data_IF_057717937921
#
_entry.id   IF_057717937921
#
_cell.length_a   1.000
_cell.length_b   1.000
_cell.length_c   1.000
_cell.angle_alpha   90.00
_cell.angle_beta   90.00
_cell.angle_gamma   90.00
#
_symmetry.space_group_name_H-M   'P 1'
#
loop_
_entity.id
_entity.type
_entity.pdbx_description
1 polymer ?
#
# COMPACT_ATOMS: atom_id res chain seq x y z
N UNK A 1 11.12 11.94 17.22
CA UNK A 1 10.39 10.23 17.94
C UNK A 1 8.82 10.86 18.15
N UNK A 2 8.24 10.24 17.35
CA UNK A 2 6.41 10.26 17.57
C UNK A 2 5.98 9.79 18.79
N UNK A 3 5.38 10.04 19.13
CA UNK A 3 4.68 10.04 20.00
C UNK A 3 3.58 8.80 20.33
N UNK A 4 3.20 8.07 21.45
CA UNK A 4 2.42 7.08 20.95
C UNK A 4 0.67 7.10 20.61
N UNK A 5 0.55 8.39 21.18
CA UNK A 5 -0.84 9.20 20.75
C UNK A 5 -0.99 9.39 19.20
N UNK A 6 -0.06 10.35 18.57
CA UNK A 6 0.49 10.17 16.80
C UNK A 6 0.63 9.15 16.08
N UNK A 7 1.71 7.58 16.92
CA UNK A 7 1.66 6.35 16.33
C UNK A 7 -0.10 6.18 15.95
N UNK A 8 -0.67 5.81 17.06
CA UNK A 8 -2.36 5.14 17.31
C UNK A 8 -3.12 6.08 16.12
N UNK A 9 -2.65 7.17 15.94
CA UNK A 9 -3.84 7.67 14.94
C UNK A 9 -3.31 7.68 13.71
N UNK A 10 -1.78 7.79 13.37
CA UNK A 10 -1.79 7.27 12.09
C UNK A 10 -1.82 5.52 11.71
N UNK A 11 -1.81 4.56 12.95
CA UNK A 11 -2.14 3.59 12.59
C UNK A 11 -3.49 3.03 12.24
N UNK A 12 -4.41 3.86 13.07
CA UNK A 12 -5.55 3.75 12.58
C UNK A 12 -6.51 4.70 11.18
N UNK A 13 -5.48 5.65 10.98
CA UNK A 13 -5.95 6.02 10.07
C UNK A 13 -5.48 5.20 8.86
N UNK A 14 -4.19 4.95 8.97
CA UNK A 14 -3.85 3.79 7.62
C UNK A 14 -4.76 2.01 7.69
N UNK A 15 -4.80 1.94 8.82
CA UNK A 15 -5.96 0.82 8.78
C UNK A 15 -6.99 0.65 8.30
N UNK A 16 -8.08 1.96 8.48
CA UNK A 16 -9.20 2.41 7.84
C UNK A 16 -9.47 2.99 6.44
N UNK A 17 -8.22 3.43 6.11
CA UNK A 17 -7.63 3.37 4.46
C UNK A 17 -7.46 2.70 3.66
N UNK A 18 -6.96 1.86 4.13
CA UNK A 18 -6.11 0.33 3.16
C UNK A 18 -6.45 -0.91 4.00
N UNK A 19 -6.32 -1.14 4.96
CA UNK A 19 -6.87 -2.44 5.93
C UNK A 19 -5.54 -3.14 6.28
N UNK A 20 -4.52 -2.05 6.41
CA UNK A 20 -3.23 -2.39 6.82
C UNK A 20 -3.19 -2.05 8.32
N UNK A 21 -2.74 -3.18 9.01
CA UNK A 21 -2.79 -3.31 10.57
C UNK A 21 -1.39 -2.97 10.98
N UNK A 22 -0.98 -1.99 10.93
CA UNK A 22 0.89 -1.65 12.30
C UNK A 22 0.50 -2.16 13.66
N UNK A 23 0.58 -3.47 13.49
CA UNK A 23 0.94 -4.15 14.74
C UNK A 23 2.09 -3.24 15.86
N UNK A 24 2.24 -3.23 16.66
CA UNK A 24 2.90 -2.41 18.14
C UNK A 24 4.18 -3.11 17.94
N UNK A 25 5.11 -1.91 18.32
CA UNK A 25 6.62 -2.17 17.83
C UNK A 25 7.04 -1.59 16.54
N UNK A 26 6.56 -0.88 15.93
CA UNK A 26 6.27 -0.94 13.81
C UNK A 26 6.59 0.88 13.91
N UNK A 27 6.62 1.28 15.51
CA UNK A 27 6.70 3.24 15.06
C UNK A 27 7.98 3.91 14.20
N UNK A 28 9.21 2.78 13.88
CA UNK A 28 10.39 3.29 13.27
C UNK A 28 9.85 2.97 11.78
N UNK A 29 8.85 2.44 11.32
CA UNK A 29 7.94 2.54 10.03
C UNK A 29 7.85 3.89 9.91
N UNK A 30 6.89 4.33 10.48
CA UNK A 30 6.31 5.91 10.13
C UNK A 30 7.41 6.81 10.45
N UNK A 31 8.43 6.33 11.36
CA UNK A 31 9.62 8.04 11.46
C UNK A 31 10.29 7.64 10.02
N UNK A 32 10.77 6.82 9.81
CA UNK A 32 11.22 6.05 8.31
C UNK A 32 10.43 6.66 7.31
N UNK A 33 9.34 6.41 7.34
CA UNK A 33 8.77 6.61 5.42
C UNK A 33 7.84 8.03 5.46
N UNK A 34 7.25 8.38 6.21
CA UNK A 34 6.48 9.89 6.34
C UNK A 34 7.11 10.64 6.37
N UNK A 35 8.47 10.90 7.10
CA UNK A 35 8.83 12.30 6.45
C UNK A 35 9.30 12.78 5.25
N UNK A 36 9.61 11.95 4.36
CA UNK A 36 9.31 12.34 2.74
C UNK A 36 8.10 12.21 2.40
N UNK A 37 6.40 11.92 2.64
CA UNK A 37 5.56 12.61 2.29
C UNK A 37 5.01 13.48 3.12
N UNK A 38 5.77 14.04 3.89
CA UNK A 38 5.59 15.66 4.89
C UNK A 38 6.49 16.47 4.04
N UNK A 39 7.38 16.50 3.65
CA UNK A 39 8.29 17.15 2.76
C UNK A 39 7.45 17.49 0.99
N UNK A 40 7.00 16.22 1.03
CA UNK A 40 6.71 16.65 -0.69
C UNK A 40 5.05 17.91 -0.53
N UNK A 41 4.76 17.45 0.65
CA UNK A 41 3.09 18.39 0.85
C UNK A 41 3.90 19.54 1.45
N UNK A 42 5.03 19.82 1.95
CA UNK A 42 5.37 21.44 2.37
C UNK A 42 5.26 21.41 3.98
N UNK A 43 4.71 20.46 4.45
CA UNK A 43 5.27 20.25 5.98
C UNK A 43 6.05 20.28 6.40
N UNK A 44 6.60 21.31 7.49
CA UNK A 44 7.52 21.46 7.60
C UNK A 44 8.59 20.16 8.87
N UNK A 45 7.60 19.25 9.17
CA UNK A 45 7.73 18.36 10.28
C UNK A 45 6.39 16.99 10.19
N UNK A 46 6.97 15.82 10.76
CA UNK A 46 5.51 14.91 10.71
C UNK A 46 4.57 15.26 11.71
N UNK A 47 5.15 15.87 12.57
CA UNK A 47 3.67 16.32 13.53
C UNK A 47 3.00 17.34 12.93
N UNK A 48 3.50 18.49 12.37
CA UNK A 48 2.34 19.30 11.90
C UNK A 48 1.79 18.88 10.60
N UNK A 49 2.58 17.99 9.60
CA UNK A 49 1.48 17.21 9.37
C UNK A 49 0.48 16.21 9.83
N UNK A 50 1.02 15.39 10.76
CA UNK A 50 -0.43 14.70 12.09
C UNK A 50 -1.21 15.82 11.95
N UNK A 51 -0.94 17.02 12.89
CA UNK A 51 -2.05 17.55 12.97
C UNK A 51 -2.53 18.60 11.89
N UNK A 52 -2.06 18.88 10.49
CA UNK A 52 -2.91 19.33 9.86
C UNK A 52 -4.18 18.16 9.26
N UNK A 53 -3.76 16.58 9.15
CA UNK A 53 -4.56 15.58 9.23
C UNK A 53 -5.73 15.20 10.23
N UNK A 54 -5.55 15.82 11.26
CA UNK A 54 -6.26 15.52 12.50
C UNK A 54 -7.69 16.78 12.63
N UNK A 55 -7.28 17.98 12.16
CA UNK A 55 -7.31 19.01 11.84
C UNK A 55 -8.60 19.11 10.39
N UNK A 56 -8.17 18.46 9.48
CA UNK A 56 -9.25 18.05 8.32
C UNK A 56 -8.41 16.71 7.51
N UNK A 57 -9.64 16.06 6.73
CA UNK A 57 -8.62 14.93 6.33
C UNK A 57 -8.42 15.17 5.29
N UNK A 58 -7.62 15.70 3.95
CA UNK A 58 -7.75 15.83 2.85
C UNK A 58 -6.89 14.81 2.04
N UNK A 59 -7.81 14.61 1.38
CA UNK A 59 -7.79 12.81 0.51
C UNK A 59 -6.40 13.01 0.04
N UNK A 60 -6.19 14.18 -0.46
CA UNK A 60 -4.71 14.39 -1.43
C UNK A 60 -3.30 13.86 -0.59
N UNK A 61 -3.71 14.03 0.56
CA UNK A 61 -2.04 13.71 1.60
C UNK A 61 -2.89 12.24 2.30
N UNK A 62 -3.58 11.82 2.35
CA UNK A 62 -4.17 10.85 3.16
C UNK A 62 -3.75 9.50 2.26
N UNK A 63 -3.89 9.65 0.89
CA UNK A 63 -3.40 8.35 0.01
C UNK A 63 -2.03 8.08 -0.20
N UNK A 64 -1.00 9.23 -0.69
CA UNK A 64 0.20 9.32 -0.64
C UNK A 64 1.08 8.87 0.76
N UNK A 65 0.23 9.06 2.05
CA UNK A 65 0.96 8.53 3.23
C UNK A 65 0.62 7.14 3.16
N UNK A 66 -0.57 6.58 2.79
CA UNK A 66 -1.17 5.12 3.08
C UNK A 66 -0.32 4.58 1.84
N UNK A 67 0.18 5.09 0.91
CA UNK A 67 1.33 4.52 -0.30
C UNK A 67 2.85 3.95 0.42
N UNK A 68 2.81 5.01 0.80
CA UNK A 68 3.77 5.11 1.40
C UNK A 68 4.59 4.13 2.13
N UNK A 69 2.87 3.52 3.40
CA UNK A 69 2.79 2.77 4.32
C UNK A 69 3.02 1.45 4.42
N UNK A 70 2.62 1.30 2.88
CA UNK A 70 2.46 -0.17 1.49
C UNK A 70 4.07 -0.54 1.81
N UNK A 71 4.61 -1.96 1.21
CA UNK A 71 5.52 -2.52 0.63
C UNK A 71 5.05 -2.70 -0.83
N UNK A 72 5.82 -1.55 -1.57
CA UNK A 72 5.31 -1.74 -3.02
C UNK A 72 6.62 -2.00 -3.83
N UNK A 73 7.20 -2.80 -2.97
CA UNK A 73 8.74 -3.80 -4.34
C UNK A 73 8.07 -4.80 -4.77
N UNK A 74 8.24 -4.76 -6.21
CA UNK A 74 7.83 -5.82 -6.84
C UNK A 74 8.70 -6.07 -8.23
N UNK A 75 8.73 -6.89 -8.77
CA UNK A 75 9.72 -7.54 -9.52
C UNK A 75 9.14 -8.49 -11.25
N UNK A 76 9.38 -8.25 -12.13
CA UNK A 76 8.97 -8.75 -13.47
C UNK A 76 9.19 -10.86 -13.02
N UNK A 77 8.29 -11.30 -13.41
CA UNK A 77 8.07 -12.62 -12.87
C UNK A 77 8.52 -13.03 -11.67
N UNK A 78 8.39 -12.14 -10.57
CA UNK A 78 8.31 -12.40 -8.95
C UNK A 78 7.76 -13.69 -8.80
N UNK A 79 8.42 -14.38 -8.03
CA UNK A 79 8.24 -15.80 -7.78
C UNK A 79 7.70 -16.50 -9.42
N UNK A 80 8.87 -17.42 -9.94
CA UNK A 80 8.69 -17.70 -11.45
C UNK A 80 7.19 -19.06 -11.85
N UNK A 81 7.29 -19.60 -10.55
CA UNK A 81 6.36 -20.79 -10.19
C UNK A 81 4.70 -20.85 -10.95
N UNK A 82 4.01 -19.99 -10.12
CA UNK A 82 3.17 -19.33 -11.15
C UNK A 82 2.57 -19.02 -12.23
N UNK A 83 3.79 -18.04 -13.48
CA UNK A 83 4.24 -17.92 -14.20
C UNK A 83 4.15 -19.82 -15.41
N UNK A 84 4.80 -20.21 -14.88
CA UNK A 84 5.13 -21.12 -15.23
C UNK A 84 3.63 -22.31 -15.43
N UNK A 85 2.92 -22.41 -14.14
CA UNK A 85 1.57 -22.94 -14.33
C UNK A 85 0.31 -22.34 -14.90
N UNK A 86 0.82 -20.76 -15.44
CA UNK A 86 0.13 -20.04 -16.42
C UNK A 86 0.27 -20.45 -17.66
N UNK A 87 1.80 -21.02 -18.15
CA UNK A 87 1.88 -21.34 -19.46
C UNK A 87 1.17 -23.25 -19.52
N UNK A 88 1.41 -23.85 -18.58
CA UNK A 88 1.91 -24.81 -18.90
C UNK A 88 -0.15 -25.80 -18.84
N UNK A 89 -1.02 -25.46 -17.63
CA UNK A 89 -1.62 -25.36 -17.41
C UNK A 89 -3.18 -24.54 -17.58
N UNK A 90 -2.66 -23.41 -16.83
CA UNK A 90 -4.04 -22.55 -17.05
C UNK A 90 -4.28 -22.09 -18.72
N UNK A 91 -3.13 -21.75 -19.49
CA UNK A 91 -3.52 -21.40 -20.45
C UNK A 91 -3.89 -22.10 -21.76
N UNK A 92 -3.48 -23.01 -21.49
CA UNK A 92 -3.86 -24.21 -22.26
C UNK A 92 -5.88 -24.55 -22.03
N UNK A 93 -6.05 -25.16 -20.66
CA UNK A 93 -7.07 -24.92 -20.34
C UNK A 93 -8.20 -24.57 -20.95
N UNK A 94 -7.61 -22.75 -20.88
CA UNK A 94 -8.59 -21.69 -21.01
C UNK A 94 -8.82 -21.61 -22.72
N UNK A 95 -7.76 -22.06 -23.52
CA UNK A 95 -7.65 -22.06 -24.68
C UNK A 95 -8.56 -22.98 -24.98
N UNK A 96 -8.59 -24.28 -24.88
CA UNK A 96 -9.28 -25.66 -25.21
C UNK A 96 -10.75 -25.38 -24.62
N UNK A 97 -11.25 -24.33 -23.72
CA UNK A 97 -12.67 -23.90 -22.87
C UNK A 97 -13.25 -22.57 -23.89
N UNK A 98 -12.23 -21.77 -24.41
CA UNK A 98 -12.80 -20.68 -25.80
C UNK A 98 -13.30 -21.28 -27.00
N UNK A 99 -11.97 -22.45 -27.23
CA UNK A 99 -12.32 -22.96 -28.45
C UNK A 99 -14.23 -23.69 -28.25
N UNK A 100 -14.49 -24.38 -26.87
CA UNK A 100 -15.53 -25.49 -27.12
C UNK A 100 -16.55 -24.40 -27.42
N UNK A 101 -16.48 -22.75 -27.16
CA UNK A 101 -17.44 -21.80 -27.06
C UNK A 101 -17.84 -21.10 -28.32
N UNK A 102 -17.08 -21.57 -28.85
CA UNK A 102 -16.81 -21.03 -30.40
C UNK A 102 -16.23 -19.46 -30.56
N UNK A 103 -15.82 -18.95 -29.14
CA UNK A 103 -14.88 -17.66 -29.01
C UNK A 103 -13.49 -18.28 -30.20
N UNK A 104 -12.89 -17.29 -30.42
CA UNK A 104 -11.40 -17.46 -30.75
C UNK A 104 -10.58 -17.10 -29.37
N UNK A 105 -9.12 -17.90 -30.18
CA UNK A 105 -8.19 -17.95 -28.66
C UNK A 105 -7.03 -16.71 -29.07
#
# INVERSE_FOLDING_TARGET
MITAEEYRFLSELVHRQSGLSLGTGKEYLIESRLPAVAANFGFPDLSRMISALRAGLSPQVVKPLCDAMTTNETVFFRDTKPFDVLRTDVLPAAALRARALGRPV
#
